data_IF_893158364819
#
_entry.id   IF_893158364819
#
_cell.length_a   1.000
_cell.length_b   1.000
_cell.length_c   1.000
_cell.angle_alpha   90.00
_cell.angle_beta   90.00
_cell.angle_gamma   90.00
#
_symmetry.space_group_name_H-M   'P 1'
#
loop_
_entity.id
_entity.type
_entity.pdbx_description
1 polymer ?
#
# COMPACT_ATOMS: atom_id res chain seq x y z
N UNK A 1 -19.11 -1.10 -21.22
CA UNK A 1 -17.68 -0.67 -19.79
C UNK A 1 -18.78 0.54 -19.05
N UNK A 2 -19.30 -0.44 -17.89
CA UNK A 2 -19.81 0.71 -16.79
C UNK A 2 -19.01 1.14 -15.88
N UNK A 3 -18.30 2.80 -15.78
CA UNK A 3 -17.73 2.97 -14.46
C UNK A 3 -18.60 3.70 -13.85
N UNK A 4 -18.81 3.38 -12.69
CA UNK A 4 -19.19 4.29 -11.68
C UNK A 4 -18.57 4.93 -10.25
N UNK A 5 -18.65 5.90 -10.05
CA UNK A 5 -18.40 6.37 -8.43
C UNK A 5 -18.97 6.14 -7.54
N UNK A 6 -18.63 5.42 -6.64
CA UNK A 6 -19.20 4.53 -5.55
C UNK A 6 -18.86 5.23 -4.21
N UNK A 7 -19.63 5.85 -3.41
CA UNK A 7 -19.26 6.61 -2.03
C UNK A 7 -18.65 5.50 -0.99
N UNK A 8 -17.48 5.52 -0.43
CA UNK A 8 -17.32 5.15 0.68
C UNK A 8 -17.92 3.66 1.48
N UNK A 9 -19.02 4.31 2.07
CA UNK A 9 -20.27 4.09 3.07
C UNK A 9 -21.26 3.62 1.85
N UNK A 10 -21.44 3.15 0.40
CA UNK A 10 -21.75 2.40 -0.12
C UNK A 10 -21.01 1.28 -0.49
N UNK A 11 -19.71 1.20 -1.00
CA UNK A 11 -19.03 0.12 -1.41
C UNK A 11 -18.73 -0.94 -0.72
N UNK A 12 -19.55 -2.34 -1.34
CA UNK A 12 -19.60 -3.50 -1.05
C UNK A 12 -18.40 -4.16 -0.67
N UNK A 13 -18.03 -4.17 0.35
CA UNK A 13 -16.76 -4.63 0.94
C UNK A 13 -16.19 -6.46 0.77
N UNK A 14 -17.20 -7.04 0.51
CA UNK A 14 -16.34 -8.15 -0.09
C UNK A 14 -16.42 -8.15 -1.24
N UNK A 15 -17.36 -7.62 -2.08
CA UNK A 15 -17.08 -7.54 -3.71
C UNK A 15 -16.13 -6.85 -4.15
N UNK A 16 -15.29 -5.73 -3.37
CA UNK A 16 -14.29 -4.82 -3.67
C UNK A 16 -12.70 -5.33 -3.20
N UNK A 17 -13.14 -6.13 -1.72
CA UNK A 17 -11.80 -6.54 -1.32
C UNK A 17 -11.45 -8.08 -2.08
N UNK A 18 -12.62 -8.61 -2.90
CA UNK A 18 -12.41 -10.01 -3.76
C UNK A 18 -11.90 -9.57 -4.95
N UNK A 19 -12.31 -8.57 -5.54
CA UNK A 19 -11.80 -8.18 -6.61
C UNK A 19 -10.06 -7.61 -6.45
N UNK A 20 -10.17 -6.63 -5.13
CA UNK A 20 -8.21 -7.11 -5.17
C UNK A 20 -7.79 -7.97 -5.31
N UNK A 21 -8.21 -9.31 -4.51
CA UNK A 21 -7.89 -10.41 -4.21
C UNK A 21 -7.31 -11.18 -5.15
N UNK A 22 -8.28 -11.14 -6.10
CA UNK A 22 -7.52 -11.70 -7.44
C UNK A 22 -7.37 -11.30 -8.54
N UNK A 23 -6.99 -9.69 -8.81
CA UNK A 23 -6.86 -8.87 -9.28
C UNK A 23 -4.83 -9.54 -9.91
N UNK A 24 -4.58 -9.61 -10.62
CA UNK A 24 -3.32 -9.74 -11.04
C UNK A 24 -2.35 -8.89 -10.92
N UNK A 25 -2.66 -7.34 -10.20
CA UNK A 25 -1.97 -6.61 -10.01
C UNK A 25 -2.16 -6.50 -8.11
N UNK A 26 -3.12 -7.30 -7.81
CA UNK A 26 -3.67 -7.45 -6.49
C UNK A 26 -2.42 -7.07 -5.14
N UNK A 27 -2.38 -6.37 -4.51
CA UNK A 27 -1.57 -5.66 -3.25
C UNK A 27 -2.16 -5.49 -1.95
N UNK A 28 -1.67 -5.04 -1.01
CA UNK A 28 -2.54 -4.67 0.29
C UNK A 28 -2.94 -3.40 -0.03
N UNK A 29 -2.70 -2.29 -0.39
CA UNK A 29 -3.01 -1.20 -0.26
C UNK A 29 -4.12 -1.38 -1.19
N UNK A 30 -4.50 -1.94 -1.62
CA UNK A 30 -6.41 -2.01 -2.72
C UNK A 30 -6.81 -2.17 -1.43
N UNK A 31 -6.73 -3.22 -0.34
CA UNK A 31 -7.92 -3.10 0.51
C UNK A 31 -8.58 -2.02 1.20
N UNK A 32 -10.06 -2.46 1.40
CA UNK A 32 -10.93 -1.37 2.34
C UNK A 32 -10.07 -1.02 3.67
N UNK A 33 -9.46 -2.75 4.24
CA UNK A 33 -9.23 -1.77 5.65
C UNK A 33 -7.97 -1.44 6.01
N UNK A 34 -7.17 -1.31 4.66
CA UNK A 34 -5.92 -0.55 4.77
C UNK A 34 -6.10 0.70 4.10
N UNK A 35 -6.83 1.24 3.34
CA UNK A 35 -7.44 2.21 2.86
C UNK A 35 -8.29 3.26 4.11
N UNK A 36 -9.14 2.38 4.67
CA UNK A 36 -10.14 2.99 5.79
C UNK A 36 -8.73 3.12 7.15
N UNK A 37 -7.89 2.37 7.13
CA UNK A 37 -7.13 3.12 8.15
C UNK A 37 -5.46 4.08 7.42
N UNK A 38 -5.52 4.12 6.43
CA UNK A 38 -4.44 5.16 6.39
C UNK A 38 -4.54 6.40 5.39
N UNK A 39 -6.15 6.39 4.78
CA UNK A 39 -7.10 7.47 3.93
C UNK A 39 -7.58 8.18 4.83
N UNK A 40 -7.51 9.65 4.74
CA UNK A 40 -8.72 10.41 5.70
C UNK A 40 -9.68 10.46 4.77
N UNK A 41 -10.10 10.31 3.37
CA UNK A 41 -11.17 10.28 2.89
C UNK A 41 -10.83 9.49 1.46
N UNK A 42 -11.80 8.74 1.32
CA UNK A 42 -11.76 7.79 -0.11
C UNK A 42 -12.77 7.62 -0.46
N UNK A 43 -13.33 7.32 -1.87
CA UNK A 43 -13.80 6.76 -2.74
C UNK A 43 -13.93 5.87 -3.92
N UNK A 44 -14.61 5.11 -4.56
CA UNK A 44 -14.11 4.36 -5.88
C UNK A 44 -14.70 3.98 -6.52
N UNK A 45 -13.83 4.36 -7.75
CA UNK A 45 -14.58 4.08 -9.47
C UNK A 45 -14.57 2.26 -9.16
N UNK A 46 -15.54 2.36 -9.77
CA UNK A 46 -16.02 0.23 -9.61
C UNK A 46 -16.71 0.45 -11.27
N UNK A 47 -15.99 -1.04 -11.89
CA UNK A 47 -16.60 -1.52 -13.37
C UNK A 47 -17.56 -2.50 -12.80
N UNK A 48 -18.93 -2.10 -13.84
CA UNK A 48 -19.86 -3.62 -13.69
C UNK A 48 -20.44 -3.69 -12.42
N UNK A 49 -19.96 -5.42 -11.83
CA UNK A 49 -20.37 -5.55 -10.61
C UNK A 49 -18.79 -6.10 -10.20
N UNK A 50 -18.05 -4.61 -10.09
CA UNK A 50 -16.64 -4.96 -9.51
C UNK A 50 -15.73 -5.75 -10.04
N UNK A 51 -16.08 -5.90 -10.99
CA UNK A 51 -15.04 -6.69 -12.34
C UNK A 51 -13.21 -5.78 -12.28
N UNK A 52 -13.59 -4.26 -11.96
CA UNK A 52 -12.40 -4.01 -11.97
C UNK A 52 -12.77 -2.50 -10.80
N UNK A 53 -11.94 -2.50 -9.87
CA UNK A 53 -12.20 -0.95 -9.15
C UNK A 53 -10.81 -0.01 -9.03
N UNK A 54 -11.15 1.10 -8.58
CA UNK A 54 -10.04 2.01 -8.35
C UNK A 54 -9.99 2.82 -7.24
N UNK A 55 -9.32 2.47 -6.09
CA UNK A 55 -10.02 3.99 -5.09
C UNK A 55 -9.11 5.31 -5.47
N UNK A 56 -9.70 6.18 -5.08
CA UNK A 56 -9.75 7.53 -5.29
C UNK A 56 -9.63 8.29 -3.64
N UNK A 57 -8.44 8.51 -3.18
CA UNK A 57 -8.03 8.84 -2.04
C UNK A 57 -7.83 10.47 -2.18
N UNK A 58 -8.46 11.10 -1.53
CA UNK A 58 -8.89 12.87 -1.71
C UNK A 58 -8.49 13.60 -0.04
N UNK A 59 -8.03 14.65 -0.55
CA UNK A 59 -8.68 15.83 0.82
C UNK A 59 -9.19 16.69 0.11
N UNK A 60 -9.69 17.56 1.10
CA UNK A 60 -10.34 19.02 0.80
C UNK A 60 -8.90 20.04 0.51
N UNK A 61 -9.62 20.64 -0.34
CA UNK A 61 -8.45 22.34 -0.60
C UNK A 61 -9.03 23.03 -0.62
N UNK A 62 -8.26 24.25 -0.50
CA UNK A 62 -8.38 25.33 -0.73
C UNK A 62 -9.98 25.98 -1.90
N UNK A 63 -11.20 26.73 -1.45
CA UNK A 63 -11.85 27.05 -2.02
C UNK A 63 -13.05 26.06 -2.49
N UNK A 64 -13.00 25.13 -1.55
CA UNK A 64 -14.31 23.94 -1.47
C UNK A 64 -13.52 23.09 -2.50
N UNK A 65 -12.42 23.37 -3.21
CA UNK A 65 -11.52 21.94 -4.35
C UNK A 65 -11.26 20.53 -3.54
N UNK A 66 -11.33 20.00 -4.16
CA UNK A 66 -10.88 18.39 -3.58
C UNK A 66 -9.40 17.68 -5.17
N UNK A 67 -8.70 17.59 -4.30
CA UNK A 67 -7.35 16.49 -4.50
C UNK A 67 -7.06 15.51 -4.20
N UNK A 68 -7.02 14.47 -5.45
CA UNK A 68 -6.64 13.27 -4.66
C UNK A 68 -5.19 13.02 -4.89
N UNK A 69 -4.91 12.43 -3.49
CA UNK A 69 -3.96 12.88 -2.88
C UNK A 69 -3.17 11.06 -2.35
N UNK A 70 -1.53 10.83 -2.39
CA UNK A 70 -1.57 9.27 -1.84
C UNK A 70 -1.18 9.94 -0.35
N UNK A 71 -2.09 8.29 0.35
CA UNK A 71 -1.99 8.27 1.41
C UNK A 71 -0.71 7.86 1.65
N UNK A 72 -0.48 8.41 3.03
CA UNK A 72 0.72 8.05 3.61
C UNK A 72 0.93 6.81 3.92
N UNK A 73 1.99 6.54 3.39
CA UNK A 73 2.86 4.46 4.13
C UNK A 73 1.63 3.60 2.74
N UNK A 74 1.11 4.31 2.11
CA UNK A 74 0.41 3.67 0.75
C UNK A 74 1.57 4.00 -0.27
N UNK A 75 2.07 2.64 -0.75
CA UNK A 75 3.30 2.77 -1.93
C UNK A 75 3.10 3.12 -3.24
N UNK A 76 1.76 2.12 -4.03
CA UNK A 76 1.06 2.89 -5.06
C UNK A 76 -0.22 2.23 -5.18
N UNK A 77 -1.00 3.46 -6.14
CA UNK A 77 -2.40 3.02 -6.23
C UNK A 77 -2.51 2.38 -7.45
N UNK A 78 -3.63 1.76 -7.74
CA UNK A 78 -3.82 1.03 -9.08
C UNK A 78 -5.11 0.86 -9.54
N UNK A 79 -5.22 0.32 -10.22
CA UNK A 79 -6.63 0.45 -10.97
C UNK A 79 -6.58 -1.83 -11.08
N UNK A 80 -7.81 -2.09 -9.93
CA UNK A 80 -7.24 -3.35 -9.51
C UNK A 80 -8.30 -3.98 -10.07
N UNK A 81 -7.65 -5.03 -11.11
CA UNK A 81 -8.86 -6.09 -12.11
C UNK A 81 -8.64 -7.12 -11.78
N UNK A 82 -9.79 -8.52 -11.56
CA UNK A 82 -9.65 -9.38 -12.11
C UNK A 82 -9.40 -10.08 -13.49
N UNK A 83 -9.53 -9.33 -14.67
CA UNK A 83 -9.40 -9.14 -15.57
C UNK A 83 -7.75 -8.82 -16.09
N UNK A 84 -7.44 -9.63 -17.18
CA UNK A 84 -5.93 -9.06 -17.73
C UNK A 84 -5.92 -7.52 -17.78
N UNK A 85 -4.52 -6.66 -17.71
CA UNK A 85 -4.55 -5.53 -17.80
C UNK A 85 -4.90 -4.94 -19.25
N UNK A 86 -5.84 -3.85 -19.21
CA UNK A 86 -6.11 -3.85 -20.64
C UNK A 86 -6.43 -1.76 -20.54
N UNK A 87 -5.11 -1.35 -21.76
CA UNK A 87 -5.37 0.15 -22.04
C UNK A 87 -7.08 0.60 -22.23
N UNK A 88 -7.54 0.00 -22.84
CA UNK A 88 -9.18 0.22 -22.91
C UNK A 88 -9.73 0.51 -21.59
N UNK A 89 -9.16 -0.29 -20.68
CA UNK A 89 -10.27 -0.27 -19.38
C UNK A 89 -9.39 0.84 -18.48
N UNK A 90 -7.72 1.36 -19.14
CA UNK A 90 -7.28 1.74 -17.96
C UNK A 90 -7.75 3.20 -18.70
N UNK A 91 -7.98 3.59 -20.23
CA UNK A 91 -8.25 5.26 -20.23
C UNK A 91 -10.19 5.29 -19.93
N UNK A 92 -10.50 3.99 -19.76
CA UNK A 92 -12.02 4.60 -19.23
C UNK A 92 -11.75 4.92 -17.34
N UNK A 93 -11.41 4.13 -16.88
CA UNK A 93 -11.16 4.61 -15.64
C UNK A 93 -10.79 6.17 -15.00
N UNK A 94 -10.04 6.84 -16.33
CA UNK A 94 -9.47 8.31 -16.28
C UNK A 94 -9.99 9.17 -16.50
N UNK A 95 -11.09 8.15 -18.24
CA UNK A 95 -12.03 9.07 -18.43
C UNK A 95 -13.53 9.70 -17.52
N UNK A 96 -13.59 8.51 -16.64
CA UNK A 96 -14.72 8.59 -15.52
C UNK A 96 -14.28 9.17 -14.37
N UNK A 97 -13.07 10.16 -14.29
CA UNK A 97 -12.52 10.11 -13.25
C UNK A 97 -13.51 11.73 -12.83
N UNK A 98 -13.92 11.65 -11.64
CA UNK A 98 -14.81 13.17 -11.48
C UNK A 98 -14.18 14.35 -11.33
N UNK A 99 -14.65 15.10 -12.16
CA UNK A 99 -14.17 16.72 -12.05
C UNK A 99 -14.01 17.56 -10.83
N UNK A 100 -14.75 16.97 -10.13
CA UNK A 100 -14.70 17.69 -8.63
C UNK A 100 -12.80 17.70 -8.57
N UNK A 101 -12.05 16.44 -8.89
CA UNK A 101 -10.56 15.95 -8.72
C UNK A 101 -9.73 17.31 -9.10
N UNK A 102 -9.63 18.38 -9.10
CA UNK A 102 -8.35 19.14 -9.83
C UNK A 102 -7.15 19.46 -10.15
N UNK A 103 -6.73 18.32 -8.92
CA UNK A 103 -5.24 17.83 -8.41
C UNK A 103 -5.47 16.60 -8.85
N UNK A 104 -4.30 16.11 -9.27
CA UNK A 104 -4.35 14.49 -8.81
C UNK A 104 -2.50 14.35 -8.19
N UNK A 105 -2.19 13.55 -7.60
CA UNK A 105 -0.86 13.81 -6.72
C UNK A 105 -0.59 12.15 -6.04
N UNK A 106 -0.68 11.23 -7.41
CA UNK A 106 -0.52 9.68 -6.80
C UNK A 106 0.32 9.09 -7.28
N UNK A 107 0.98 8.04 -7.15
CA UNK A 107 2.06 7.14 -7.41
C UNK A 107 1.23 6.23 -7.84
N UNK A 108 1.39 5.38 -9.04
CA UNK A 108 0.34 4.66 -9.71
C UNK A 108 1.66 3.16 -9.94
N UNK A 109 0.54 2.36 -10.30
CA UNK A 109 1.87 0.73 -10.71
C UNK A 109 1.73 1.30 -12.13
N UNK A 110 2.96 0.48 -12.73
CA UNK A 110 2.80 0.48 -14.32
C UNK A 110 1.62 0.53 -15.35
N UNK A 111 0.65 -0.23 -14.74
CA UNK A 111 -0.31 -0.29 -15.64
C UNK A 111 -1.70 0.77 -15.37
N UNK A 112 -1.30 1.47 -14.09
CA UNK A 112 -2.32 2.09 -14.03
C UNK A 112 -2.43 3.67 -14.87
N UNK A 113 -1.42 3.93 -15.56
CA UNK A 113 -1.15 5.46 -15.64
C UNK A 113 -1.94 5.98 -16.74
N UNK A 114 -2.32 7.46 -16.42
CA UNK A 114 -2.95 7.58 -17.52
C UNK A 114 -2.36 8.32 -18.93
N UNK A 115 -3.12 7.90 -20.02
CA UNK A 115 -2.38 7.55 -21.14
C UNK A 115 -3.00 8.61 -21.99
N UNK A 116 -2.72 9.79 -22.11
CA UNK A 116 -3.27 10.99 -23.43
C UNK A 116 -4.38 11.72 -22.93
N UNK A 117 -4.34 12.19 -21.15
CA UNK A 117 -5.20 12.70 -20.83
C UNK A 117 -5.04 14.13 -20.21
N UNK A 118 -3.69 14.58 -21.02
CA UNK A 118 -3.68 15.95 -20.07
C UNK A 118 -2.41 16.00 -18.71
N UNK A 119 -2.55 14.58 -18.47
CA UNK A 119 -2.30 14.44 -17.22
C UNK A 119 -0.24 14.27 -17.47
N UNK A 120 0.29 14.99 -16.13
CA UNK A 120 1.64 15.32 -16.15
C UNK A 120 2.15 13.97 -15.14
N UNK A 121 2.65 13.19 -15.97
CA UNK A 121 3.44 12.14 -15.72
C UNK A 121 5.36 12.03 -15.23
N UNK A 122 5.42 11.62 -13.95
CA UNK A 122 6.96 11.19 -13.92
C UNK A 122 7.28 9.85 -13.55
N UNK A 123 8.12 9.17 -14.37
CA UNK A 123 8.44 7.71 -14.18
C UNK A 123 9.66 7.68 -13.09
N UNK A 124 8.98 6.75 -12.07
CA UNK A 124 10.11 6.72 -11.02
C UNK A 124 10.86 4.71 -10.81
N UNK A 125 11.79 4.53 -10.77
CA UNK A 125 12.13 2.97 -11.00
C UNK A 125 11.77 2.84 -9.32
N UNK A 126 11.20 2.00 -9.41
CA UNK A 126 10.79 0.74 -8.58
C UNK A 126 11.37 -0.69 -8.27
N UNK A 127 12.34 -1.36 -7.79
CA UNK A 127 12.41 -2.36 -7.34
C UNK A 127 11.70 -3.82 -6.78
N UNK A 128 11.36 -4.41 -7.35
CA UNK A 128 10.39 -6.05 -7.25
C UNK A 128 11.33 -6.78 -6.78
N UNK A 129 11.30 -7.72 -5.62
CA UNK A 129 11.39 -8.90 -5.00
C UNK A 129 10.50 -9.97 -4.91
N UNK A 130 10.51 -11.00 -6.02
CA UNK A 130 9.37 -12.42 -6.01
C UNK A 130 9.89 -13.02 -4.60
N UNK A 131 9.05 -13.04 -3.45
CA UNK A 131 9.75 -14.08 -3.06
C UNK A 131 8.76 -15.67 -2.98
N UNK A 132 8.86 -15.80 -4.21
CA UNK A 132 8.15 -17.49 -4.66
C UNK A 132 8.85 -18.25 -4.44
N UNK A 133 10.10 -18.08 -4.50
CA UNK A 133 11.45 -18.83 -4.82
C UNK A 133 11.30 -19.49 -3.33
N UNK A 134 12.15 -20.77 -3.05
CA UNK A 134 12.68 -21.05 -2.16
C UNK A 134 13.76 -20.27 -1.09
N UNK A 135 13.57 -19.84 -0.01
CA UNK A 135 14.96 -18.94 0.26
C UNK A 135 16.27 -19.40 -0.08
N UNK A 136 17.07 -20.43 0.40
CA UNK A 136 18.26 -20.87 -0.49
C UNK A 136 18.46 -20.31 -2.44
N UNK A 137 17.49 -20.43 -3.20
CA UNK A 137 17.84 -19.75 -4.02
C UNK A 137 17.86 -18.19 -4.37
N UNK A 138 16.92 -17.37 -3.11
CA UNK A 138 17.20 -16.14 -2.97
C UNK A 138 18.35 -15.43 -2.56
N UNK A 139 19.20 -16.07 -1.52
CA UNK A 139 20.18 -16.72 -1.37
C UNK A 139 21.49 -16.67 -2.04
N UNK A 140 21.18 -17.53 -2.95
CA UNK A 140 22.26 -17.54 -3.40
C UNK A 140 22.49 -16.48 -4.76
N UNK A 141 21.53 -15.52 -5.05
CA UNK A 141 21.71 -14.13 -5.64
C UNK A 141 21.99 -12.78 -4.57
N UNK A 142 22.77 -13.17 -3.47
CA UNK A 142 23.13 -12.19 -2.45
C UNK A 142 24.08 -11.50 -3.10
N UNK A 143 24.47 -10.26 -2.47
CA UNK A 143 25.81 -9.59 -2.93
C UNK A 143 27.07 -10.29 -1.53
N UNK A 144 27.96 -10.52 -2.14
CA UNK A 144 29.05 -10.95 -1.00
C UNK A 144 28.90 -10.02 0.11
N UNK A 145 28.65 -8.50 -0.11
CA UNK A 145 28.41 -7.77 0.73
C UNK A 145 27.61 -8.34 1.91
N UNK A 146 26.10 -8.31 1.70
CA UNK A 146 25.03 -8.63 1.99
C UNK A 146 25.92 -10.12 2.97
N UNK A 147 26.25 -11.48 2.46
CA UNK A 147 26.33 -12.20 3.13
C UNK A 147 27.63 -12.15 4.18
N UNK A 148 28.57 -11.12 4.02
CA UNK A 148 29.43 -11.02 5.12
C UNK A 148 28.77 -9.85 6.01
N UNK A 149 27.78 -9.35 5.82
CA UNK A 149 26.94 -8.75 6.96
C UNK A 149 26.08 -9.80 7.97
N UNK A 150 25.73 -10.70 7.05
CA UNK A 150 24.91 -12.03 7.79
C UNK A 150 25.00 -12.76 8.63
N UNK A 151 27.06 -12.83 8.13
CA UNK A 151 27.73 -13.61 9.05
C UNK A 151 27.87 -12.68 10.50
N UNK A 152 28.48 -11.90 10.04
CA UNK A 152 29.02 -10.94 11.60
C UNK A 152 27.33 -10.83 12.00
N UNK A 153 26.14 -10.78 11.56
CA UNK A 153 25.08 -10.86 12.60
C UNK A 153 24.62 -11.60 13.12
N UNK A 154 24.94 -12.96 12.23
CA UNK A 154 24.77 -14.52 13.14
C UNK A 154 25.70 -14.03 13.97
N UNK A 155 27.14 -13.74 14.01
CA UNK A 155 28.22 -13.82 15.28
C UNK A 155 28.11 -13.21 16.15
N UNK A 156 26.93 -11.90 16.34
CA UNK A 156 26.76 -11.31 17.19
C UNK A 156 25.45 -12.33 18.00
N UNK A 157 25.79 -12.12 19.58
CA UNK A 157 24.73 -12.70 20.06
C UNK A 157 23.52 -11.93 19.93
N UNK A 158 22.15 -12.04 19.34
CA UNK A 158 21.12 -11.97 19.20
C UNK A 158 19.93 -12.85 19.61
N UNK A 159 19.12 -12.11 20.42
CA UNK A 159 18.06 -12.78 21.07
C UNK A 159 16.80 -12.40 20.35
N UNK A 160 16.19 -13.13 19.51
CA UNK A 160 14.89 -12.84 18.83
C UNK A 160 13.72 -13.02 20.38
N UNK A 161 13.16 -11.54 20.01
CA UNK A 161 11.84 -11.36 20.94
C UNK A 161 10.13 -11.59 20.24
N UNK A 162 9.58 -12.28 20.20
CA UNK A 162 8.29 -12.40 19.36
C UNK A 162 7.13 -11.70 20.06
N UNK A 163 5.98 -11.19 19.30
CA UNK A 163 5.10 -10.81 20.09
C UNK A 163 4.74 -9.82 21.31
N UNK A 164 5.94 -8.35 20.02
CA UNK A 164 5.82 -7.12 20.87
C UNK A 164 4.50 -6.92 20.40
N UNK A 165 3.61 -5.51 20.98
CA UNK A 165 2.94 -4.71 21.07
C UNK A 165 3.41 -4.00 19.93
N UNK A 166 2.25 -3.47 18.69
CA UNK A 166 2.61 -2.60 17.80
C UNK A 166 2.80 -1.24 17.80
N UNK A 167 2.20 -0.61 19.23
CA UNK A 167 2.38 0.57 19.75
C UNK A 167 4.19 0.93 19.92
N UNK A 168 4.95 0.04 20.13
CA UNK A 168 5.90 0.15 20.46
C UNK A 168 7.04 0.34 19.33
N UNK A 169 6.48 -0.25 17.99
CA UNK A 169 6.86 -0.34 16.69
C UNK A 169 6.57 1.06 16.59
N UNK A 170 5.28 1.50 16.54
CA UNK A 170 5.07 3.01 15.78
C UNK A 170 5.89 3.69 16.20
N UNK A 171 5.88 3.89 17.86
CA UNK A 171 6.42 4.97 18.46
C UNK A 171 8.17 4.66 17.92
N UNK A 172 8.56 3.80 17.59
CA UNK A 172 10.02 3.84 17.26
C UNK A 172 10.03 4.57 15.52
N UNK A 173 9.10 4.26 14.76
CA UNK A 173 8.70 4.56 13.51
C UNK A 173 8.72 6.20 13.49
N UNK A 174 8.12 6.53 14.23
CA UNK A 174 7.62 8.11 14.61
C UNK A 174 9.15 8.80 15.09
N UNK A 175 9.54 7.92 16.29
CA UNK A 175 10.76 9.20 16.31
C UNK A 175 11.92 8.77 15.31
N UNK A 176 11.74 7.63 14.46
CA UNK A 176 12.79 7.81 12.99
C UNK A 176 12.63 8.65 12.17
N UNK A 177 11.32 8.64 11.66
CA UNK A 177 10.96 9.31 10.83
C UNK A 177 10.19 10.77 10.91
N UNK A 178 9.60 10.95 12.39
CA UNK A 178 9.66 12.06 12.64
C UNK A 178 8.37 12.98 12.27
N UNK A 179 7.42 12.63 11.14
CA UNK A 179 6.57 13.54 10.53
C UNK A 179 5.18 12.51 10.02
N UNK A 180 4.64 11.21 11.02
CA UNK A 180 3.50 11.25 11.38
C UNK A 180 2.52 12.07 12.24
N UNK A 181 1.51 12.48 11.52
CA UNK A 181 0.90 13.45 12.22
C UNK A 181 -0.10 11.90 13.18
N UNK A 182 -1.24 12.51 14.14
CA UNK A 182 -1.68 11.62 15.24
C UNK A 182 -2.62 10.81 14.47
N UNK A 183 -3.07 10.65 13.64
CA UNK A 183 -4.02 10.06 12.54
C UNK A 183 -3.76 8.89 11.72
N UNK A 184 -2.36 9.78 11.43
CA UNK A 184 -1.37 8.17 10.59
C UNK A 184 -0.50 7.09 11.73
N UNK A 185 -0.32 8.12 12.54
CA UNK A 185 0.26 7.05 13.59
C UNK A 185 -0.54 5.80 14.04
N UNK A 186 -2.02 6.48 14.30
CA UNK A 186 -2.95 5.47 15.26
C UNK A 186 -3.30 4.64 13.63
N UNK A 187 -3.77 5.27 12.37
CA UNK A 187 -3.74 4.41 10.98
C UNK A 187 -2.58 3.08 10.96
N UNK A 188 -0.88 3.53 11.36
CA UNK A 188 -0.18 2.80 11.02
C UNK A 188 -0.42 1.44 12.35
N UNK A 189 -0.75 1.78 13.66
CA UNK A 189 -0.96 0.88 14.38
C UNK A 189 -2.40 -0.17 14.14
N UNK A 190 -3.58 0.33 14.05
CA UNK A 190 -4.29 -0.53 12.96
C UNK A 190 -3.79 -1.05 11.70
N UNK A 191 -3.06 -0.91 11.23
CA UNK A 191 -2.71 -1.87 10.30
C UNK A 191 -1.81 -2.64 10.66
N UNK A 192 -1.03 -2.69 11.70
CA UNK A 192 -0.22 -3.81 12.11
C UNK A 192 -1.16 -4.68 13.19
N UNK A 193 -1.99 -4.57 13.83
CA UNK A 193 -3.06 -5.21 14.35
C UNK A 193 -3.77 -5.96 13.97
N UNK A 194 -4.40 -5.63 12.62
CA UNK A 194 -4.86 -6.12 11.26
C UNK A 194 -4.03 -6.98 10.60
N UNK A 195 -2.62 -6.68 10.53
CA UNK A 195 -1.55 -8.04 10.24
C UNK A 195 -1.75 -8.94 11.06
N UNK A 196 -1.57 -8.92 12.26
CA UNK A 196 -0.93 -9.45 13.35
C UNK A 196 -2.55 -10.74 12.98
N UNK A 197 -3.45 -10.24 13.72
CA UNK A 197 -4.74 -11.08 14.16
C UNK A 197 -4.68 -11.66 12.77
N UNK A 198 -4.87 -11.29 11.38
CA UNK A 198 -5.00 -12.33 10.27
C UNK A 198 -4.38 -13.00 10.15
N UNK A 199 -2.96 -13.13 10.63
CA UNK A 199 -1.71 -14.14 10.68
C UNK A 199 -1.06 -13.93 9.39
N UNK A 200 -0.98 -12.60 9.12
CA UNK A 200 -0.17 -12.46 7.45
C UNK A 200 1.33 -11.86 7.95
N UNK A 201 1.61 -11.21 9.19
CA UNK A 201 2.98 -11.23 9.65
C UNK A 201 3.09 -11.24 11.45
N UNK A 202 4.52 -10.97 11.62
CA UNK A 202 4.79 -10.80 12.70
C UNK A 202 5.12 -9.56 12.86
N UNK A 203 5.52 -9.49 15.03
CA UNK A 203 6.33 -8.28 14.84
C UNK A 203 7.29 -8.71 15.98
N UNK A 204 8.88 -8.63 16.06
CA UNK A 204 9.48 -9.30 16.84
C UNK A 204 10.56 -7.86 17.21
N UNK A 205 11.49 -8.02 18.27
CA UNK A 205 12.71 -7.00 18.68
C UNK A 205 13.70 -7.97 18.77
N UNK A 206 14.82 -7.83 18.33
CA UNK A 206 16.35 -8.29 18.54
C UNK A 206 16.92 -7.62 19.47
N UNK A 207 17.47 -8.39 20.50
CA UNK A 207 18.16 -7.78 21.84
C UNK A 207 19.74 -8.40 21.56
N UNK A 208 20.79 -7.34 21.84
CA UNK A 208 21.45 -7.43 22.05
C UNK A 208 22.49 -6.87 23.00
N UNK A 209 22.43 -7.12 24.39
CA UNK A 209 22.70 -6.86 25.69
C UNK A 209 22.01 -5.42 26.32
N UNK A 210 21.39 -3.97 26.50
CA UNK A 210 20.86 -3.11 26.40
C UNK A 210 20.14 -2.75 24.89
N UNK A 211 21.02 -2.88 23.68
CA UNK A 211 20.44 -2.48 22.59
C UNK A 211 19.48 -3.35 22.22
N UNK A 212 18.44 -2.32 21.45
CA UNK A 212 16.94 -3.16 20.96
C UNK A 212 16.56 -3.21 19.85
N UNK A 213 16.25 -3.44 18.96
CA UNK A 213 16.17 -3.48 17.45
C UNK A 213 14.73 -4.18 17.11
N UNK A 214 13.78 -3.37 16.71
CA UNK A 214 12.47 -3.83 16.09
C UNK A 214 12.36 -3.45 14.98
N UNK A 215 11.41 -4.96 14.39
CA UNK A 215 11.11 -5.35 13.22
C UNK A 215 9.41 -5.57 12.92
#
# INVERSE_FOLDING_TARGET
>A
MEIRLIPREEIDKTKWNSCVHYATNGNVFGYMWYLDAMARQWDGLVEGDYESVMPLTYKDMNWGQQGLVQPPLVREMAIYSVNPPSTKRNEAFWAAMPEQYKKVDLQLDAFSQPRNNGWVTEETTNYFLPLSSAYELLRERYSQTLIDQLEVAKAADLFPVSSIKPERIAELFRKMRGNLTEPEFHGLQRIMYNILHRGWGFAGEWYQDDWVFRF
#
